data_IF_180650089229
#
_entry.id   IF_180650089229
#
_cell.length_a   1.000
_cell.length_b   1.000
_cell.length_c   1.000
_cell.angle_alpha   90.00
_cell.angle_beta   90.00
_cell.angle_gamma   90.00
#
_symmetry.space_group_name_H-M   'P 1'
#
loop_
_entity.id
_entity.type
_entity.pdbx_description
1 polymer ?
#
# COMPACT_ATOMS: atom_id res chain seq x y z
N UNK A 1 -8.98 82.91 -55.15
CA UNK A 1 -10.13 82.23 -55.39
C UNK A 1 -10.51 82.14 -54.04
N UNK A 2 -11.27 82.95 -53.64
CA UNK A 2 -12.66 82.30 -52.67
C UNK A 2 -12.00 81.73 -51.41
N UNK A 3 -12.04 83.09 -50.38
CA UNK A 3 -12.85 83.15 -49.11
C UNK A 3 -13.13 81.56 -48.72
N UNK A 4 -12.55 81.95 -47.05
CA UNK A 4 -13.65 82.71 -46.01
C UNK A 4 -12.26 82.37 -44.61
N UNK A 5 -12.34 84.12 -44.10
CA UNK A 5 -11.69 84.60 -42.99
C UNK A 5 -12.54 83.99 -41.94
N UNK A 6 -11.82 83.91 -40.41
CA UNK A 6 -12.42 84.25 -39.30
C UNK A 6 -11.81 84.01 -37.57
N UNK A 7 -11.52 84.47 -36.92
CA UNK A 7 -11.75 85.04 -35.58
C UNK A 7 -10.87 83.76 -34.73
N UNK A 8 -10.29 84.08 -33.55
CA UNK A 8 -10.08 85.26 -32.91
C UNK A 8 -10.69 85.25 -31.39
N UNK A 9 -9.54 85.71 -30.36
CA UNK A 9 -9.46 86.03 -29.33
C UNK A 9 -9.85 84.61 -28.00
N UNK A 10 -8.54 84.48 -27.36
CA UNK A 10 -8.49 84.73 -25.99
C UNK A 10 -9.11 83.90 -24.82
N UNK A 11 -8.71 83.78 -23.43
CA UNK A 11 -8.73 83.52 -22.44
C UNK A 11 -10.40 82.00 -22.18
N UNK A 12 -9.77 81.30 -20.77
CA UNK A 12 -8.88 81.83 -19.62
C UNK A 12 -8.96 80.30 -18.76
N UNK A 13 -8.27 79.59 -17.80
CA UNK A 13 -8.71 79.12 -16.93
C UNK A 13 -8.05 77.88 -16.22
N UNK A 14 -7.81 77.29 -15.32
CA UNK A 14 -7.75 77.56 -14.16
C UNK A 14 -6.85 76.28 -13.30
N UNK A 15 -6.11 76.18 -12.29
CA UNK A 15 -5.51 75.07 -11.15
C UNK A 15 -5.31 73.82 -11.45
N UNK A 16 -4.14 74.07 -11.04
CA UNK A 16 -3.95 72.97 -9.22
C UNK A 16 -5.24 72.00 -8.80
N UNK A 17 -5.06 70.72 -9.06
CA UNK A 17 -5.77 69.94 -7.78
C UNK A 17 -5.05 68.38 -7.72
N UNK A 18 -4.28 68.38 -6.61
CA UNK A 18 -4.34 67.02 -6.10
C UNK A 18 -3.73 65.96 -6.35
N UNK A 19 -2.20 65.64 -6.27
CA UNK A 19 -1.73 64.19 -5.92
C UNK A 19 -2.68 63.47 -4.69
N UNK A 20 -3.25 62.49 -5.13
CA UNK A 20 -4.18 61.30 -4.36
C UNK A 20 -4.21 59.92 -5.12
N UNK A 21 -3.53 59.13 -5.97
CA UNK A 21 -3.32 57.73 -6.23
C UNK A 21 -2.01 56.92 -5.47
N UNK A 22 -1.28 56.79 -4.37
CA UNK A 22 -0.15 56.64 -4.09
C UNK A 22 -0.10 55.68 -3.11
N UNK A 23 -1.11 54.84 -3.02
CA UNK A 23 -1.48 53.89 -1.33
C UNK A 23 -2.27 53.05 -2.14
N UNK A 24 -2.02 51.92 -2.58
CA UNK A 24 -3.02 50.79 -2.72
C UNK A 24 -2.08 49.63 -1.83
N UNK A 25 -2.32 49.20 -1.36
CA UNK A 25 -1.40 48.25 -0.72
C UNK A 25 -1.29 47.35 -1.71
N UNK A 26 -0.17 46.44 -1.68
CA UNK A 26 -0.57 45.05 -2.57
C UNK A 26 -1.57 43.81 -1.38
N UNK A 27 -2.57 43.51 -1.98
CA UNK A 27 -3.50 42.15 -1.35
C UNK A 27 -2.64 42.00 -0.83
N UNK A 28 -2.49 41.12 0.41
CA UNK A 28 -2.01 40.66 1.28
C UNK A 28 -1.64 39.36 0.53
N UNK A 29 -0.48 38.58 0.58
CA UNK A 29 -0.18 37.24 -0.06
C UNK A 29 -1.25 36.12 0.98
N UNK A 30 -2.09 36.05 0.44
CA UNK A 30 -3.08 34.63 1.39
C UNK A 30 -2.43 33.96 1.89
N UNK A 31 -2.05 33.54 2.69
CA UNK A 31 -1.65 32.38 3.80
C UNK A 31 -1.76 31.12 2.79
N UNK A 32 -0.15 30.43 2.93
CA UNK A 32 -0.45 29.18 2.24
C UNK A 32 -1.40 28.47 3.01
N UNK A 33 -2.05 27.52 2.67
CA UNK A 33 -3.11 26.37 3.02
C UNK A 33 -2.05 25.88 4.25
N UNK A 34 -2.45 25.34 5.35
CA UNK A 34 -1.72 24.73 6.28
C UNK A 34 -1.36 23.11 5.63
N UNK A 35 -0.51 22.93 5.86
CA UNK A 35 0.03 21.58 5.37
C UNK A 35 -0.79 20.24 5.69
N UNK A 36 -1.11 19.45 4.45
CA UNK A 36 -1.92 18.18 4.90
C UNK A 36 -1.38 17.60 6.29
N UNK A 37 -2.57 17.28 7.09
CA UNK A 37 -1.67 16.27 8.30
C UNK A 37 -0.97 14.86 7.96
N UNK A 38 0.15 14.98 8.61
CA UNK A 38 0.87 13.26 7.65
C UNK A 38 0.18 12.17 7.88
N UNK A 39 0.39 11.20 7.04
CA UNK A 39 -0.29 10.06 7.22
C UNK A 39 0.26 9.10 8.56
N UNK A 40 -0.38 8.45 9.53
CA UNK A 40 0.34 8.01 9.77
C UNK A 40 -0.35 5.96 10.20
N UNK A 41 0.82 5.17 10.38
CA UNK A 41 0.10 3.87 10.57
C UNK A 41 -0.15 3.31 11.94
N UNK A 42 -0.49 2.49 12.63
CA UNK A 42 -0.37 1.75 13.57
C UNK A 42 0.94 0.93 13.54
N UNK A 43 2.03 1.46 14.63
CA UNK A 43 3.35 -0.01 14.48
C UNK A 43 2.59 -1.55 13.97
N UNK A 44 1.66 -1.89 14.90
CA UNK A 44 1.12 -3.11 14.60
C UNK A 44 0.89 -4.08 13.23
N UNK A 45 0.43 -3.02 12.29
CA UNK A 45 -0.11 -3.21 10.97
C UNK A 45 0.59 -3.11 10.03
N UNK A 46 2.28 -2.96 10.14
CA UNK A 46 3.60 -2.30 9.88
C UNK A 46 4.11 -4.01 9.86
N UNK A 47 4.13 -4.23 11.35
CA UNK A 47 4.82 -5.74 11.49
C UNK A 47 3.67 -7.02 11.37
N UNK A 48 2.66 -6.58 10.69
CA UNK A 48 1.57 -7.53 10.36
C UNK A 48 2.13 -7.76 8.96
N UNK A 49 2.19 -6.71 8.30
CA UNK A 49 2.46 -6.64 7.22
C UNK A 49 4.12 -7.59 6.61
N UNK A 50 4.82 -6.95 7.76
CA UNK A 50 5.88 -7.35 7.43
C UNK A 50 6.23 -9.01 7.87
N UNK A 51 5.53 -9.16 8.65
CA UNK A 51 5.44 -10.99 9.02
C UNK A 51 4.71 -11.46 8.00
N UNK A 52 3.73 -10.83 7.01
CA UNK A 52 2.96 -11.39 5.85
C UNK A 52 4.48 -11.54 4.57
N UNK A 53 5.10 -10.99 4.57
CA UNK A 53 5.82 -10.75 3.44
C UNK A 53 7.21 -11.64 3.84
N UNK A 54 7.83 -11.25 4.74
CA UNK A 54 8.84 -12.70 5.38
C UNK A 54 7.97 -13.64 5.20
N UNK A 55 7.17 -14.49 5.53
CA UNK A 55 7.10 -16.04 5.41
C UNK A 55 6.46 -16.00 3.35
N UNK A 56 5.85 -15.49 3.06
CA UNK A 56 6.11 -15.18 1.62
C UNK A 56 6.99 -15.57 0.51
N UNK A 57 7.94 -14.79 1.20
CA UNK A 57 8.83 -14.59 0.15
C UNK A 57 10.29 -15.56 0.65
N UNK A 58 10.03 -16.53 1.84
CA UNK A 58 10.90 -17.37 1.91
C UNK A 58 10.00 -19.16 1.42
N UNK A 59 8.56 -18.92 1.61
CA UNK A 59 8.01 -20.16 1.45
C UNK A 59 7.92 -19.88 0.17
N UNK A 60 7.96 -18.67 -1.13
CA UNK A 60 7.90 -18.90 -2.45
C UNK A 60 9.17 -19.32 -3.14
N UNK A 61 10.18 -19.66 -2.09
CA UNK A 61 11.80 -19.87 -2.42
C UNK A 61 11.94 -21.34 -1.91
N UNK A 62 10.81 -22.00 -1.59
CA UNK A 62 11.72 -23.50 -1.50
C UNK A 62 11.61 -24.23 -2.71
N UNK A 63 12.89 -24.60 -2.92
CA UNK A 63 13.56 -25.26 -3.79
C UNK A 63 12.97 -26.72 -4.13
N UNK A 64 12.83 -27.13 -5.16
CA UNK A 64 12.36 -29.03 -5.37
C UNK A 64 13.82 -29.58 -5.13
N UNK A 65 15.09 -28.98 -5.07
CA UNK A 65 16.67 -29.48 -5.02
C UNK A 65 16.78 -30.42 -3.78
N UNK A 66 15.87 -31.70 -3.26
CA UNK A 66 15.86 -32.42 -2.38
C UNK A 66 16.92 -33.69 -2.76
N UNK A 67 18.38 -33.52 -1.82
CA UNK A 67 19.01 -34.75 -1.88
C UNK A 67 18.96 -35.81 -0.92
N UNK A 68 18.26 -35.21 0.22
CA UNK A 68 17.63 -36.41 1.15
C UNK A 68 16.69 -36.16 2.10
N UNK A 69 16.29 -37.19 3.09
CA UNK A 69 15.19 -36.28 4.66
C UNK A 69 15.33 -35.62 5.09
N UNK A 70 16.62 -34.91 5.44
CA UNK A 70 16.79 -33.65 6.28
C UNK A 70 16.32 -32.52 5.28
N UNK A 71 16.75 -32.30 3.85
CA UNK A 71 16.57 -31.27 3.38
C UNK A 71 14.89 -31.22 2.97
N UNK A 72 13.88 -32.08 3.01
CA UNK A 72 12.94 -32.06 3.06
C UNK A 72 12.39 -31.46 4.07
N UNK A 73 12.26 -31.97 5.77
CA UNK A 73 12.49 -31.33 7.06
C UNK A 73 12.70 -29.82 7.55
N UNK A 74 13.89 -29.31 6.56
CA UNK A 74 14.35 -28.09 6.38
C UNK A 74 13.37 -27.25 5.21
N UNK A 75 12.80 -27.47 4.90
CA UNK A 75 11.69 -27.05 3.56
C UNK A 75 10.34 -27.12 5.03
N UNK A 76 10.02 -28.02 5.29
CA UNK A 76 8.69 -28.30 5.99
C UNK A 76 8.63 -26.96 6.80
N UNK A 77 9.73 -26.80 7.90
CA UNK A 77 9.95 -25.94 8.60
C UNK A 77 9.40 -24.72 8.48
N UNK A 78 9.82 -24.05 6.86
CA UNK A 78 9.21 -23.08 6.21
C UNK A 78 7.97 -23.20 5.96
N UNK A 79 7.63 -24.10 5.45
CA UNK A 79 6.24 -24.09 4.35
C UNK A 79 5.19 -24.06 5.69
N UNK A 80 5.28 -24.81 6.81
CA UNK A 80 4.65 -24.67 8.49
C UNK A 80 4.88 -23.46 9.08
N UNK A 81 5.80 -22.47 9.18
CA UNK A 81 6.12 -21.72 9.89
C UNK A 81 5.19 -19.94 9.42
N UNK A 82 3.91 -20.85 9.50
CA UNK A 82 2.79 -19.04 9.58
C UNK A 82 1.53 -19.44 10.67
N UNK A 83 1.42 -18.48 11.04
CA UNK A 83 0.06 -18.86 12.29
C UNK A 83 -1.36 -18.16 11.23
N UNK A 84 -2.12 -19.08 10.99
CA UNK A 84 -3.37 -18.92 10.51
C UNK A 84 -3.92 -17.36 10.10
N UNK A 85 -3.93 -16.54 11.50
CA UNK A 85 -5.03 -15.63 11.83
C UNK A 85 -4.24 -14.58 11.14
N UNK A 86 -2.62 -14.43 12.05
CA UNK A 86 -1.23 -13.67 12.02
C UNK A 86 -1.13 -13.01 10.13
N UNK A 87 -1.42 -14.76 9.42
CA UNK A 87 -1.09 -14.63 7.87
C UNK A 87 -2.12 -13.70 7.49
N UNK A 88 -3.53 -14.04 7.71
CA UNK A 88 -4.73 -13.20 6.97
C UNK A 88 -4.59 -11.64 7.43
N UNK A 89 -4.17 -11.90 8.76
CA UNK A 89 -4.16 -10.15 8.99
C UNK A 89 -2.98 -9.48 8.82
N UNK A 90 -1.94 -10.23 7.90
CA UNK A 90 -0.60 -9.66 7.55
C UNK A 90 -1.37 -9.60 6.33
N UNK A 91 -1.92 -10.32 5.34
CA UNK A 91 -2.35 -9.72 4.13
C UNK A 91 -2.97 -8.61 4.06
N UNK A 92 -4.31 -8.84 4.74
CA UNK A 92 -4.74 -7.31 4.56
C UNK A 92 -4.17 -6.01 5.30
N UNK A 93 -2.94 -5.98 5.87
CA UNK A 93 -2.12 -5.01 6.24
C UNK A 93 -0.94 -4.33 5.42
N UNK A 94 -0.50 -5.30 4.60
CA UNK A 94 0.19 -5.08 3.11
C UNK A 94 -0.89 -4.89 2.56
N UNK A 95 -1.89 -5.48 1.81
CA UNK A 95 -2.73 -4.64 0.67
C UNK A 95 -3.01 -3.16 1.13
N UNK A 96 -2.97 -3.04 2.73
CA UNK A 96 -3.54 -1.33 3.05
C UNK A 96 -2.39 -0.49 2.64
N UNK A 97 -1.31 -1.13 3.01
CA UNK A 97 0.20 -0.42 2.13
C UNK A 97 0.40 0.06 0.95
N UNK A 98 -0.15 -1.22 0.42
CA UNK A 98 0.21 -1.04 -1.04
C UNK A 98 -1.31 -0.11 -1.63
N UNK A 99 -2.27 0.25 -1.21
CA UNK A 99 -3.22 1.01 -1.83
C UNK A 99 -2.72 2.14 -0.74
N UNK A 100 -2.13 2.49 -0.02
CA UNK A 100 -1.25 3.78 0.39
C UNK A 100 -0.42 4.20 -0.90
N UNK A 101 0.15 3.43 -2.03
CA UNK A 101 0.90 3.92 -2.87
C UNK A 101 0.30 4.66 -4.22
N UNK A 102 -1.12 4.38 -4.03
CA UNK A 102 -1.82 5.05 -5.01
C UNK A 102 -2.06 6.09 -4.75
N UNK A 103 -1.30 7.54 -5.44
CA UNK A 103 -1.73 9.23 -5.23
C UNK A 103 -3.44 9.35 -5.49
N UNK A 104 -3.92 8.57 -5.76
CA UNK A 104 -5.43 9.11 -6.44
C UNK A 104 -6.59 8.97 -5.19
N UNK A 105 -6.06 7.45 -4.82
CA UNK A 105 -6.46 6.65 -3.77
C UNK A 105 -6.15 7.93 -2.50
N UNK A 106 -5.29 8.11 -2.03
CA UNK A 106 -5.11 9.39 -0.85
C UNK A 106 -5.30 10.48 -0.79
N UNK A 107 -5.11 11.15 -2.14
CA UNK A 107 -5.95 12.55 -2.35
C UNK A 107 -7.37 12.50 -2.49
N UNK A 108 -7.96 11.24 -2.72
CA UNK A 108 -9.21 10.86 -2.78
C UNK A 108 -9.80 10.85 -1.49
N UNK A 109 -9.39 10.33 -0.56
CA UNK A 109 -9.46 9.72 0.69
C UNK A 109 -9.08 11.39 1.81
N UNK A 110 -8.06 12.33 1.34
CA UNK A 110 -7.96 13.50 1.97
C UNK A 110 -9.17 14.67 1.61
N UNK A 111 -9.71 14.61 0.65
CA UNK A 111 -11.07 15.55 -0.03
C UNK A 111 -11.72 15.11 1.11
N UNK A 112 -12.24 13.89 1.80
CA UNK A 112 -12.93 14.06 2.81
C UNK A 112 -12.57 14.02 4.28
N UNK A 113 -10.87 13.92 4.69
CA UNK A 113 -10.66 14.14 5.60
C UNK A 113 -9.73 15.01 6.22
N UNK A 114 -10.22 16.71 6.36
CA UNK A 114 -10.00 17.61 6.30
C UNK A 114 -10.13 18.15 7.78
N UNK A 115 -10.91 17.47 8.15
CA UNK A 115 -11.10 18.36 9.69
C UNK A 115 -11.23 17.00 10.55
N UNK A 116 -10.92 16.72 11.93
CA UNK A 116 -10.90 16.07 12.69
C UNK A 116 -12.30 15.18 12.61
N UNK A 117 -13.62 15.93 12.59
CA UNK A 117 -14.96 15.38 12.66
C UNK A 117 -15.41 14.38 11.40
N UNK A 118 -14.76 15.08 9.98
CA UNK A 118 -15.24 14.53 9.27
C UNK A 118 -14.31 13.55 9.15
N UNK A 119 -13.05 13.17 9.87
CA UNK A 119 -12.45 11.62 10.03
C UNK A 119 -13.42 10.76 10.51
N UNK A 120 -13.44 11.20 11.74
CA UNK A 120 -14.59 10.66 12.43
C UNK A 120 -15.70 9.83 11.78
N UNK A 121 -16.71 10.70 11.12
CA UNK A 121 -17.69 10.34 10.17
C UNK A 121 -17.69 8.80 9.25
N UNK A 122 -16.07 9.40 8.36
CA UNK A 122 -15.65 8.79 7.79
C UNK A 122 -15.43 7.11 7.92
N UNK A 123 -14.82 7.48 9.51
CA UNK A 123 -14.18 5.85 10.10
C UNK A 123 -15.93 5.37 10.62
N UNK A 124 -16.98 5.90 11.20
CA UNK A 124 -18.16 5.65 11.27
C UNK A 124 -18.87 4.91 10.05
N UNK A 125 -18.81 5.66 8.77
CA UNK A 125 -19.11 4.57 7.72
C UNK A 125 -18.55 3.56 7.09
N UNK A 126 -17.51 3.23 7.24
CA UNK A 126 -16.10 2.26 7.25
C UNK A 126 -17.00 1.57 8.09
N UNK A 127 -17.29 1.49 9.30
CA UNK A 127 -17.35 0.54 10.25
C UNK A 127 -18.63 -0.08 10.11
N UNK A 128 -19.71 0.59 9.39
CA UNK A 128 -20.93 0.40 9.38
C UNK A 128 -21.23 -0.30 7.57
N UNK A 129 -20.51 0.11 6.93
CA UNK A 129 -20.56 -0.63 5.78
C UNK A 129 -18.81 -0.23 5.16
N UNK A 130 -18.11 -1.37 5.28
CA UNK A 130 -16.49 -1.39 4.67
C UNK A 130 -16.67 -1.13 3.16
N UNK A 131 -17.88 -1.35 2.34
CA UNK A 131 -18.25 -1.19 0.82
C UNK A 131 -17.75 0.42 0.59
N UNK A 132 -18.06 1.17 1.45
CA UNK A 132 -17.78 2.60 1.44
C UNK A 132 -17.00 3.01 0.78
N UNK A 133 -15.63 2.16 1.37
CA UNK A 133 -13.84 2.76 0.64
C UNK A 133 -14.09 2.50 -0.78
N UNK A 134 -14.79 1.99 -1.53
CA UNK A 134 -15.33 1.44 -2.76
C UNK A 134 -15.68 2.45 -4.03
N UNK A 135 -16.59 3.68 -2.94
CA UNK A 135 -17.27 4.62 -3.61
C UNK A 135 -16.04 5.93 -3.59
N UNK A 136 -14.99 5.85 -2.88
CA UNK A 136 -13.84 6.95 -2.70
C UNK A 136 -12.96 6.58 -4.43
N UNK A 137 -12.68 8.45 -4.67
CA UNK A 137 -12.18 8.67 -6.25
C UNK A 137 -10.96 8.04 -5.96
N UNK A 138 -10.10 6.88 -6.91
CA UNK A 138 -9.02 6.11 -6.80
C UNK A 138 -9.07 4.72 -6.00
N UNK A 139 -10.29 4.56 -5.70
CA UNK A 139 -10.24 2.62 -5.43
C UNK A 139 -10.12 2.22 -5.92
N UNK A 140 -10.41 2.45 -7.12
CA UNK A 140 -10.24 1.11 -8.33
C UNK A 140 -9.00 0.85 -8.67
N UNK A 141 -7.86 1.94 -8.75
CA UNK A 141 -6.51 2.36 -9.44
C UNK A 141 -6.01 1.60 -8.01
N UNK A 142 -6.04 1.82 -6.91
CA UNK A 142 -5.62 1.20 -5.76
C UNK A 142 -5.83 -0.35 -5.36
N UNK A 143 -7.31 -0.50 -5.77
CA UNK A 143 -7.48 -2.15 -5.62
C UNK A 143 -6.71 -2.94 -6.71
N UNK A 144 -6.71 -2.19 -8.07
CA UNK A 144 -5.69 -2.64 -9.15
C UNK A 144 -4.48 -3.01 -8.37
N UNK A 145 -3.60 -2.12 -7.56
CA UNK A 145 -2.62 -2.30 -7.11
C UNK A 145 -2.26 -3.48 -6.23
N UNK A 146 -3.22 -3.52 -5.49
CA UNK A 146 -3.77 -4.38 -4.37
C UNK A 146 -3.70 -5.59 -4.82
N UNK A 147 -4.69 -6.05 -5.69
CA UNK A 147 -5.28 -7.31 -6.76
C UNK A 147 -3.91 -7.88 -7.14
N UNK A 148 -3.02 -6.93 -7.74
CA UNK A 148 -1.59 -7.35 -8.48
C UNK A 148 -0.65 -8.00 -7.74
N UNK A 149 -0.53 -6.85 -6.30
CA UNK A 149 0.63 -7.62 -5.55
C UNK A 149 0.38 -8.51 -4.79
N UNK A 150 -0.98 -8.81 -4.07
CA UNK A 150 -1.17 -9.83 -3.91
C UNK A 150 -1.26 -11.37 -4.93
N UNK A 151 -1.85 -10.83 -5.77
CA UNK A 151 -2.09 -11.80 -7.46
C UNK A 151 -0.38 -12.81 -7.35
N UNK A 152 0.91 -11.55 -7.37
CA UNK A 152 2.04 -12.04 -7.77
C UNK A 152 2.51 -12.78 -6.83
N UNK A 153 2.26 -12.50 -5.11
CA UNK A 153 2.61 -13.18 -4.53
C UNK A 153 2.36 -14.67 -4.34
N UNK A 154 0.59 -14.32 -4.44
CA UNK A 154 0.13 -15.74 -4.89
C UNK A 154 0.12 -16.94 -5.92
N UNK A 155 0.80 -16.24 -7.11
CA UNK A 155 1.40 -16.88 -8.07
C UNK A 155 2.70 -17.34 -7.90
N UNK A 156 3.35 -16.76 -6.80
CA UNK A 156 4.78 -17.13 -6.67
C UNK A 156 5.21 -18.63 -6.27
N UNK A 157 3.86 -18.05 -4.76
CA UNK A 157 3.67 -18.94 -4.33
C UNK A 157 3.35 -20.37 -4.83
N UNK A 158 2.10 -20.72 -5.86
CA UNK A 158 1.63 -21.46 -5.70
C UNK A 158 2.45 -22.42 -6.78
N UNK A 159 3.31 -21.40 -7.78
CA UNK A 159 3.94 -22.38 -8.59
C UNK A 159 5.38 -23.05 -8.12
N UNK A 160 6.09 -22.22 -6.50
CA UNK A 160 6.85 -22.91 -6.26
C UNK A 160 6.24 -24.30 -5.41
N UNK A 161 4.77 -24.13 -4.71
CA UNK A 161 4.07 -25.14 -4.55
C UNK A 161 3.78 -26.25 -5.80
N UNK A 162 4.08 -26.12 -7.24
CA UNK A 162 3.66 -26.92 -8.11
C UNK A 162 4.85 -27.51 -7.95
N UNK A 163 6.21 -26.91 -7.97
CA UNK A 163 7.72 -27.44 -8.54
C UNK A 163 7.52 -28.81 -6.96
N UNK A 164 7.57 -28.34 -5.75
CA UNK A 164 7.78 -28.92 -4.77
C UNK A 164 6.70 -30.34 -4.88
N UNK A 165 5.45 -30.55 -5.07
CA UNK A 165 4.38 -31.18 -5.52
C UNK A 165 5.01 -32.25 -6.77
N UNK A 166 5.82 -31.98 -7.93
CA UNK A 166 6.56 -32.43 -8.81
C UNK A 166 7.55 -33.63 -8.22
N UNK A 167 8.38 -32.65 -8.06
CA UNK A 167 9.67 -33.42 -7.05
C UNK A 167 9.16 -34.23 -5.87
N UNK A 168 8.12 -34.22 -5.15
CA UNK A 168 7.30 -35.07 -4.46
C UNK A 168 6.76 -36.94 -5.38
N UNK A 169 6.71 -36.34 -6.45
CA UNK A 169 7.06 -37.80 -7.56
C UNK A 169 8.07 -38.65 -7.76
N UNK A 170 9.28 -37.63 -7.75
CA UNK A 170 10.69 -37.86 -7.98
C UNK A 170 11.25 -38.39 -7.11
N UNK A 171 10.73 -37.92 -6.03
CA UNK A 171 11.44 -38.69 -4.72
C UNK A 171 11.21 -39.95 -3.89
N UNK A 172 9.62 -40.54 -4.36
CA UNK A 172 9.40 -41.62 -4.50
C UNK A 172 10.02 -42.99 -5.05
N UNK A 173 10.98 -42.45 -5.70
CA UNK A 173 12.07 -43.26 -6.71
C UNK A 173 12.98 -43.33 -6.06
N UNK A 174 13.73 -42.66 -4.88
CA UNK A 174 14.81 -42.55 -4.58
C UNK A 174 15.04 -43.60 -3.36
N UNK A 175 16.21 -44.18 -3.33
CA UNK A 175 16.82 -45.34 -2.51
C UNK A 175 16.43 -44.61 -1.15
N UNK A 176 16.62 -43.66 -0.97
CA UNK A 176 16.47 -42.92 0.49
C UNK A 176 15.61 -42.69 1.16
N UNK A 177 14.30 -42.22 0.40
CA UNK A 177 12.70 -41.88 0.30
C UNK A 177 12.27 -43.32 1.20
N UNK A 178 12.80 -44.59 0.87
CA UNK A 178 12.01 -45.46 1.84
C UNK A 178 12.36 -46.01 3.30
N UNK A 179 13.74 -45.01 3.70
CA UNK A 179 14.15 -45.02 4.71
C UNK A 179 12.93 -44.34 6.28
N UNK A 180 13.53 -45.17 7.00
CA UNK A 180 12.46 -44.86 8.50
C UNK A 180 12.70 -42.85 8.85
N UNK A 181 11.13 -42.32 8.78
CA UNK A 181 11.73 -41.23 9.14
C UNK A 181 12.14 -40.85 10.97
N UNK A 182 13.34 -40.66 11.12
CA UNK A 182 13.65 -40.41 12.26
C UNK A 182 12.94 -39.57 13.33
N UNK A 183 12.45 -39.73 14.48
CA UNK A 183 11.98 -39.08 15.73
C UNK A 183 10.36 -38.18 15.10
N UNK A 184 9.57 -38.75 14.43
CA UNK A 184 8.07 -38.96 13.88
C UNK A 184 7.39 -37.61 14.89
N UNK A 185 7.65 -38.18 15.96
CA UNK A 185 6.54 -37.43 17.24
C UNK A 185 7.30 -36.08 17.26
N UNK A 186 8.72 -35.82 17.31
CA UNK A 186 9.26 -34.59 17.42
C UNK A 186 9.09 -33.61 16.81
N UNK A 187 9.01 -34.13 15.10
CA UNK A 187 8.82 -33.31 13.88
C UNK A 187 7.38 -32.69 14.23
N UNK A 188 6.55 -33.73 14.18
CA UNK A 188 5.18 -33.61 14.45
C UNK A 188 4.91 -32.23 15.10
N UNK A 189 5.71 -32.46 16.48
CA UNK A 189 5.34 -31.03 17.63
C UNK A 189 6.00 -29.94 17.12
N UNK A 190 6.95 -29.98 16.89
CA UNK A 190 7.66 -29.12 16.24
C UNK A 190 6.83 -28.34 14.85
N UNK A 191 6.16 -29.00 14.23
CA UNK A 191 5.84 -28.61 12.96
C UNK A 191 4.30 -27.88 13.61
N UNK A 192 3.82 -28.93 14.32
CA UNK A 192 2.50 -27.26 14.84
C UNK A 192 2.96 -26.42 15.89
N UNK A 193 3.87 -26.54 16.51
CA UNK A 193 4.23 -25.20 17.59
C UNK A 193 4.54 -24.07 16.56
N UNK A 194 5.17 -24.63 15.08
CA UNK A 194 6.02 -23.46 14.43
C UNK A 194 4.33 -22.90 13.70
N UNK A 195 3.09 -23.60 13.38
CA UNK A 195 2.01 -23.05 13.00
C UNK A 195 1.60 -22.42 13.91
N UNK A 196 1.66 -22.53 14.93
CA UNK A 196 0.52 -22.06 15.89
C UNK A 196 1.65 -20.90 16.70
N UNK A 197 2.70 -20.61 16.30
CA UNK A 197 4.01 -19.28 16.64
C UNK A 197 3.51 -18.16 15.67
N UNK A 198 3.45 -16.71 16.37
CA UNK A 198 3.08 -15.83 15.20
C UNK A 198 4.67 -15.18 14.48
N UNK A 199 4.63 -15.45 13.59
CA UNK A 199 6.19 -14.66 13.05
C UNK A 199 6.64 -13.06 13.22
N UNK A 200 7.32 -12.87 13.33
CA UNK A 200 8.11 -11.24 13.24
C UNK A 200 8.60 -11.20 12.07
N UNK A 201 8.40 -10.19 11.21
CA UNK A 201 9.28 -9.90 10.32
C UNK A 201 10.49 -9.28 10.18
N UNK A 202 11.02 -9.31 8.95
CA UNK A 202 12.32 -8.81 9.06
C UNK A 202 12.19 -7.28 8.97
N UNK A 203 13.57 -6.69 9.41
CA UNK A 203 13.71 -5.42 10.13
C UNK A 203 13.95 -4.56 8.95
N UNK A 204 14.55 -4.86 7.56
CA UNK A 204 14.50 -3.88 6.48
C UNK A 204 13.36 -4.42 6.17
N UNK A 205 12.64 -4.98 5.72
CA UNK A 205 11.06 -4.88 4.98
C UNK A 205 10.97 -4.34 6.04
N UNK A 206 10.17 -4.30 7.12
CA UNK A 206 9.15 -3.37 8.39
C UNK A 206 9.75 -1.58 7.81
N UNK A 207 10.94 -2.03 7.63
CA UNK A 207 11.64 -0.50 7.69
C UNK A 207 11.26 0.47 6.05
N UNK A 208 10.99 -0.57 5.13
CA UNK A 208 10.65 -0.39 3.48
C UNK A 208 9.05 -0.24 3.49
N UNK A 209 8.49 -0.99 4.01
CA UNK A 209 6.90 -0.78 4.53
C UNK A 209 6.46 0.41 5.42
N UNK A 210 7.12 0.53 6.35
CA UNK A 210 7.45 2.02 6.74
C UNK A 210 7.36 3.00 6.21
N UNK A 211 8.84 3.17 5.44
CA UNK A 211 8.68 4.20 4.38
C UNK A 211 7.54 4.42 3.37
N UNK A 212 7.28 2.95 2.71
CA UNK A 212 6.16 3.40 1.97
C UNK A 212 5.08 3.74 2.43
N UNK A 213 4.53 3.38 3.43
CA UNK A 213 3.24 3.82 4.13
C UNK A 213 3.14 5.16 4.52
N UNK A 214 4.54 6.07 4.88
CA UNK A 214 4.93 7.54 5.27
C UNK A 214 4.65 8.22 3.65
N UNK A 215 4.91 7.45 2.83
CA UNK A 215 5.51 8.35 1.15
C UNK A 215 7.14 8.34 1.25
N UNK A 216 7.90 7.99 2.09
CA UNK A 216 9.23 8.19 2.18
C UNK A 216 10.08 7.28 0.55
N UNK A 217 9.07 6.10 0.51
CA UNK A 217 9.89 5.25 -0.25
C UNK A 217 8.58 4.72 -1.29
N UNK A 218 8.55 4.61 -2.75
CA UNK A 218 7.59 4.00 -2.98
C UNK A 218 7.96 2.29 -3.92
N UNK A 219 6.97 1.30 -3.37
CA UNK A 219 7.13 0.08 -3.71
C UNK A 219 7.38 -0.77 -4.80
N UNK A 220 7.67 0.08 -5.98
CA UNK A 220 7.38 0.26 -7.22
C UNK A 220 6.16 -0.67 -8.14
N UNK A 221 4.91 -0.78 -7.48
CA UNK A 221 4.38 -1.42 -7.90
C UNK A 221 3.41 -1.10 -8.63
N UNK A 222 2.70 -1.72 -10.17
CA UNK A 222 2.03 -1.56 -10.82
C UNK A 222 0.27 -2.57 -11.53
N UNK A 223 -0.49 -2.08 -11.55
CA UNK A 223 -1.88 -2.67 -11.23
C UNK A 223 -2.74 -1.64 -12.44
N UNK A 224 -3.32 -2.66 -13.28
CA UNK A 224 -4.36 -2.12 -14.30
C UNK A 224 -6.15 -1.80 -13.17
N UNK A 225 -6.32 -0.70 -13.24
CA UNK A 225 -8.01 -0.26 -12.36
C UNK A 225 -8.73 -1.99 -12.50
N UNK A 226 -9.35 -2.38 -11.15
CA UNK A 226 -10.04 -3.15 -10.83
C UNK A 226 -11.74 -2.67 -9.92
N UNK A 227 -12.31 -3.23 -10.67
CA UNK A 227 -13.54 -2.79 -10.57
C UNK A 227 -14.87 -4.17 -9.26
N UNK A 228 -15.61 -3.79 -8.24
CA UNK A 228 -15.88 -4.73 -7.49
C UNK A 228 -17.05 -5.53 -8.50
N UNK A 229 -17.45 -7.41 -8.47
CA UNK A 229 -16.58 -7.23 -6.78
C UNK A 229 -15.18 -7.89 -6.82
N UNK A 230 -14.95 -7.55 -5.36
CA UNK A 230 -13.16 -8.10 -4.90
C UNK A 230 -13.79 -9.70 -4.26
N UNK A 231 -12.82 -10.08 -4.67
CA UNK A 231 -12.30 -11.46 -3.66
C UNK A 231 -11.85 -11.26 -2.52
N UNK A 232 -13.10 -11.76 -1.44
CA UNK A 232 -11.96 -11.50 -0.17
C UNK A 232 -10.77 -12.47 0.02
N UNK A 233 -10.37 -11.85 0.95
CA UNK A 233 -9.11 -12.39 1.43
C UNK A 233 -9.55 -13.57 2.91
N UNK A 234 -9.90 -14.59 2.22
CA UNK A 234 -10.24 -15.77 3.36
C UNK A 234 -8.94 -16.73 3.50
#
# INVERSE_FOLDING_TARGET
>A
MISASRAGLTASAIALAAILTACAEPPAPKSAPPPPPPITLAPKLIEQASAYRYYMDRASKITPAFAAGPDIAQALKVGVSYEPKQFLQGAIAYGAIVALQDPAFVAGVRQYAGSPAQRQEIAYAIMKDPAYVVGIQGSSSAAGLVVNALGADGASFYEAGKTVKQSAYDIQRQSWSKADVASRDLRLSQAKTLSATPLVGDLAETSRLQQAATGGQTLGLTGAPATPPFTPVV
#
